data_IF_258183284734
#
_entry.id   IF_258183284734
#
_cell.length_a   1.000
_cell.length_b   1.000
_cell.length_c   1.000
_cell.angle_alpha   90.00
_cell.angle_beta   90.00
_cell.angle_gamma   90.00
#
_symmetry.space_group_name_H-M   'P 1'
#
loop_
_entity.id
_entity.type
_entity.pdbx_description
1 polymer ?
#
# COMPACT_ATOMS: atom_id res chain seq x y z
N UNK A 1 -12.52 -8.59 -28.55
CA UNK A 1 -11.67 -7.67 -27.43
C UNK A 1 -11.00 -6.52 -27.04
N UNK A 2 -11.57 -6.46 -26.00
CA UNK A 2 -11.11 -5.22 -25.80
C UNK A 2 -9.92 -5.31 -24.63
N UNK A 3 -9.15 -4.40 -24.60
CA UNK A 3 -7.82 -4.05 -23.53
C UNK A 3 -8.68 -3.74 -22.26
N UNK A 4 -8.16 -3.53 -20.87
CA UNK A 4 -8.79 -3.24 -20.29
C UNK A 4 -7.65 -2.57 -19.25
N UNK A 5 -7.53 -1.84 -18.43
CA UNK A 5 -6.82 -0.42 -17.78
C UNK A 5 -7.21 -0.26 -16.75
N UNK A 6 -6.41 0.21 -15.45
CA UNK A 6 -6.55 0.15 -14.30
C UNK A 6 -6.04 0.21 -12.90
N UNK A 7 -6.54 0.48 -11.84
CA UNK A 7 -5.74 0.41 -11.09
C UNK A 7 -6.49 -0.56 -9.99
N UNK A 8 -5.60 -1.34 -8.88
CA UNK A 8 -6.08 -2.11 -7.77
C UNK A 8 -5.56 -1.40 -6.28
N UNK A 9 -6.33 -1.80 -5.45
CA UNK A 9 -5.92 -0.98 -4.43
C UNK A 9 -5.82 -2.16 -3.15
N UNK A 10 -4.45 -1.87 -3.35
CA UNK A 10 -3.48 -3.31 -1.99
C UNK A 10 -2.58 -2.76 -1.49
N UNK A 11 -2.44 -2.51 -0.10
CA UNK A 11 -3.45 -3.95 0.63
C UNK A 11 -5.06 -3.04 0.54
N UNK A 12 -6.29 -4.10 0.84
CA UNK A 12 -7.22 -3.80 0.80
C UNK A 12 -7.78 -3.20 2.14
N UNK A 13 -8.44 -1.56 1.93
CA UNK A 13 -8.94 -0.96 3.02
C UNK A 13 -9.60 -1.96 4.40
N UNK A 14 -9.57 -1.39 5.51
CA UNK A 14 -10.36 -2.46 6.32
C UNK A 14 -11.48 -1.41 6.77
N UNK A 15 -12.31 -2.20 7.40
CA UNK A 15 -13.34 -1.44 7.83
C UNK A 15 -13.36 -0.63 9.44
N UNK A 16 -12.49 0.18 9.51
CA UNK A 16 -11.81 1.51 10.51
C UNK A 16 -12.32 2.47 10.43
N UNK A 17 -12.50 3.67 11.80
CA UNK A 17 -12.96 4.64 11.15
C UNK A 17 -12.00 5.51 10.40
N UNK A 18 -10.42 5.21 10.37
CA UNK A 18 -9.19 6.10 9.75
C UNK A 18 -9.35 5.71 8.32
N UNK A 19 -9.48 4.72 7.86
CA UNK A 19 -9.64 4.11 6.39
C UNK A 19 -11.36 4.38 5.76
N UNK A 20 -12.09 4.19 6.37
CA UNK A 20 -13.27 4.99 5.99
C UNK A 20 -13.23 6.29 6.19
N UNK A 21 -12.80 7.29 6.68
CA UNK A 21 -12.26 8.32 6.50
C UNK A 21 -11.94 8.94 5.37
N UNK A 22 -10.40 8.33 5.22
CA UNK A 22 -9.64 8.67 4.16
C UNK A 22 -10.15 8.45 2.82
N UNK A 23 -11.23 7.18 2.72
CA UNK A 23 -11.82 6.81 1.71
C UNK A 23 -12.85 7.65 1.36
N UNK A 24 -13.42 8.44 2.50
CA UNK A 24 -14.56 9.58 2.21
C UNK A 24 -14.01 10.88 1.53
N UNK A 25 -12.96 11.06 2.19
CA UNK A 25 -11.89 12.32 0.99
C UNK A 25 -11.26 11.98 -0.13
N UNK A 26 -11.20 11.16 -0.44
CA UNK A 26 -10.58 10.57 -1.68
C UNK A 26 -11.74 10.66 -2.92
N UNK A 27 -13.46 10.36 -2.30
CA UNK A 27 -14.73 10.13 -2.79
C UNK A 27 -14.71 11.83 -3.60
N UNK A 28 -14.46 12.10 -1.90
CA UNK A 28 -14.97 14.09 -2.37
C UNK A 28 -14.32 14.41 -2.80
N UNK A 29 -13.07 14.36 -3.02
CA UNK A 29 -11.93 14.88 -4.04
C UNK A 29 -12.29 14.79 -5.43
N UNK A 30 -12.79 13.10 -5.69
CA UNK A 30 -13.27 12.92 -7.42
C UNK A 30 -14.12 13.50 -7.39
N UNK A 31 -15.61 13.27 -6.53
CA UNK A 31 -16.55 14.57 -6.94
C UNK A 31 -16.44 15.71 -7.07
N UNK A 32 -16.03 16.25 -6.80
CA UNK A 32 -16.08 17.96 -6.45
C UNK A 32 -14.84 17.71 -7.57
N UNK A 33 -13.87 17.49 -8.16
CA UNK A 33 -13.07 17.45 -9.23
C UNK A 33 -14.28 17.50 -10.89
N UNK A 34 -15.20 16.38 -10.68
CA UNK A 34 -16.24 16.03 -12.09
C UNK A 34 -17.22 17.28 -12.12
N UNK A 35 -18.15 17.39 -10.98
CA UNK A 35 -19.08 18.20 -10.80
C UNK A 35 -18.36 19.70 -11.41
N UNK A 36 -17.14 19.65 -10.91
CA UNK A 36 -16.18 21.37 -11.67
C UNK A 36 -16.61 21.46 -13.10
N UNK A 37 -15.66 20.47 -13.49
CA UNK A 37 -15.55 19.84 -15.18
C UNK A 37 -16.32 19.72 -15.91
N UNK A 38 -18.36 19.69 -15.25
CA UNK A 38 -18.97 19.56 -15.75
C UNK A 38 -19.03 18.48 -17.28
N UNK A 39 -18.61 17.76 -16.91
CA UNK A 39 -17.96 16.57 -18.67
C UNK A 39 -19.23 15.44 -18.72
N UNK A 40 -20.16 15.52 -17.58
CA UNK A 40 -21.05 14.25 -17.27
C UNK A 40 -20.21 12.76 -17.14
N UNK A 41 -19.09 12.70 -17.13
CA UNK A 41 -18.29 11.44 -16.93
C UNK A 41 -18.90 10.64 -15.43
N UNK A 42 -19.11 11.47 -14.86
CA UNK A 42 -19.62 10.49 -13.63
C UNK A 42 -21.18 10.69 -12.87
N UNK A 43 -21.96 10.05 -12.15
CA UNK A 43 -22.74 10.35 -11.72
C UNK A 43 -22.49 9.22 -10.31
N UNK A 44 -23.61 9.33 -9.47
CA UNK A 44 -23.93 9.07 -7.99
C UNK A 44 -25.15 8.01 -8.39
N UNK A 45 -24.90 6.82 -7.87
CA UNK A 45 -25.82 6.07 -7.89
C UNK A 45 -27.10 5.78 -6.78
N UNK A 46 -28.07 5.69 -6.75
CA UNK A 46 -28.84 5.37 -5.01
C UNK A 46 -28.19 5.16 -3.74
N UNK A 47 -27.15 4.28 -3.64
CA UNK A 47 -26.16 3.71 -2.78
C UNK A 47 -24.90 4.59 -2.49
N UNK A 48 -25.07 5.94 -2.75
CA UNK A 48 -24.50 6.32 -3.36
C UNK A 48 -22.66 5.77 -3.83
N UNK A 49 -22.49 5.36 -4.53
CA UNK A 49 -21.37 4.45 -5.56
C UNK A 49 -20.88 5.67 -6.59
N UNK A 50 -20.05 5.78 -7.00
CA UNK A 50 -19.34 6.69 -8.03
C UNK A 50 -19.33 6.37 -9.31
N UNK A 51 -20.49 6.23 -10.22
CA UNK A 51 -20.54 5.12 -11.61
C UNK A 51 -20.04 6.17 -12.85
N UNK A 52 -18.94 6.08 -13.18
CA UNK A 52 -18.36 6.46 -14.79
C UNK A 52 -19.30 6.15 -15.48
N UNK A 53 -19.75 7.19 -16.59
CA UNK A 53 -20.80 6.77 -17.17
C UNK A 53 -20.44 6.14 -18.80
N UNK A 54 -19.20 6.25 -18.76
CA UNK A 54 -18.38 6.04 -20.00
C UNK A 54 -17.85 4.26 -20.14
N UNK A 55 -17.95 4.07 -20.96
CA UNK A 55 -17.57 2.09 -21.08
C UNK A 55 -17.91 1.26 -20.24
N UNK A 56 -17.72 0.20 -19.22
CA UNK A 56 -17.85 -0.53 -18.70
C UNK A 56 -18.58 -0.20 -16.93
N UNK A 57 -18.87 1.00 -17.38
CA UNK A 57 -19.03 1.59 -16.13
C UNK A 57 -18.54 1.46 -14.27
N UNK A 58 -17.07 1.74 -14.89
CA UNK A 58 -16.06 1.76 -13.43
C UNK A 58 -17.06 2.64 -12.51
N UNK A 59 -16.82 1.91 -11.00
CA UNK A 59 -17.41 2.26 -9.90
C UNK A 59 -16.24 2.37 -8.83
N UNK A 60 -16.41 3.58 -8.12
CA UNK A 60 -15.73 3.58 -6.46
C UNK A 60 -17.35 3.53 -5.73
N UNK A 61 -16.68 2.30 -4.95
CA UNK A 61 -17.84 2.14 -4.11
C UNK A 61 -18.10 3.01 -2.85
N UNK A 62 -19.06 3.61 -2.31
CA UNK A 62 -19.35 4.51 -1.24
C UNK A 62 -18.20 3.78 0.05
N UNK A 63 -18.55 2.43 0.18
CA UNK A 63 -17.81 1.90 1.48
C UNK A 63 -16.45 1.12 0.75
N UNK A 64 -15.36 1.87 0.98
CA UNK A 64 -14.16 1.60 0.59
C UNK A 64 -13.34 0.45 0.97
N UNK A 65 -13.84 -0.40 2.00
CA UNK A 65 -13.24 -1.90 2.78
C UNK A 65 -13.83 -2.89 1.48
N UNK A 66 -14.69 -2.90 0.94
CA UNK A 66 -15.20 -3.42 -0.32
C UNK A 66 -14.91 -2.88 -1.73
N UNK A 67 -14.19 -1.90 -1.43
CA UNK A 67 -13.04 -1.62 -2.91
C UNK A 67 -11.94 -2.88 -3.09
N UNK A 68 -12.04 -2.72 -4.51
CA UNK A 68 -10.45 -3.80 -5.28
C UNK A 68 -10.25 -3.23 -5.84
N UNK A 69 -10.83 -2.74 -7.26
CA UNK A 69 -10.38 -2.75 -8.79
C UNK A 69 -11.37 -1.54 -9.38
N UNK A 70 -10.23 -0.31 -9.41
CA UNK A 70 -11.20 0.42 -10.87
C UNK A 70 -10.49 0.66 -12.15
N UNK A 71 -11.14 -0.34 -13.24
CA UNK A 71 -11.01 -0.32 -14.29
C UNK A 71 -12.14 -0.31 -15.46
N UNK A 72 -11.63 -0.28 -16.87
CA UNK A 72 -12.42 -0.31 -18.13
C UNK A 72 -11.66 -0.81 -19.04
N UNK A 73 -12.81 -0.80 -20.21
CA UNK A 73 -12.06 -1.10 -21.45
C UNK A 73 -11.55 0.14 -21.98
N UNK A 74 -9.81 0.41 -22.54
CA UNK A 74 -9.75 1.49 -22.97
C UNK A 74 -9.57 1.29 -24.33
N UNK A 75 -10.43 0.13 -24.87
CA UNK A 75 -10.59 -0.15 -26.84
C UNK A 75 -11.42 -0.35 -26.68
N UNK A 76 -12.40 0.16 -28.41
CA UNK A 76 -13.09 -0.31 -28.71
C UNK A 76 -14.26 1.19 -28.90
N UNK A 77 -15.21 1.00 -29.84
CA UNK A 77 -15.92 2.07 -30.30
C UNK A 77 -16.59 3.21 -29.08
N UNK A 78 -16.20 2.40 -27.23
CA UNK A 78 -17.10 3.61 -26.57
C UNK A 78 -15.69 3.34 -25.74
N UNK A 79 -14.56 3.74 -26.16
CA UNK A 79 -13.35 4.10 -25.51
C UNK A 79 -13.37 5.00 -25.15
N UNK A 80 -13.95 6.23 -25.68
CA UNK A 80 -13.91 7.72 -25.28
C UNK A 80 -12.72 8.44 -24.67
N UNK A 81 -13.16 9.00 -23.83
CA UNK A 81 -11.76 9.71 -22.62
C UNK A 81 -11.66 8.61 -21.70
N UNK A 82 -11.55 7.59 -21.36
CA UNK A 82 -11.92 6.38 -20.54
C UNK A 82 -10.31 6.68 -19.94
N UNK A 83 -8.91 6.51 -20.92
CA UNK A 83 -8.10 6.35 -20.42
C UNK A 83 -7.92 8.00 -19.58
N UNK A 84 -8.48 8.77 -20.01
CA UNK A 84 -8.11 10.24 -19.15
C UNK A 84 -8.48 9.94 -17.46
N UNK A 85 -9.72 9.28 -17.82
CA UNK A 85 -10.16 9.34 -15.77
C UNK A 85 -9.97 8.49 -15.32
N UNK A 86 -9.07 7.64 -16.31
CA UNK A 86 -8.42 5.73 -15.28
C UNK A 86 -7.17 6.92 -14.58
N UNK A 87 -6.74 7.85 -15.51
CA UNK A 87 -5.33 8.20 -15.02
C UNK A 87 -5.56 9.82 -13.78
N UNK A 88 -6.51 10.11 -14.19
CA UNK A 88 -6.83 11.08 -13.29
C UNK A 88 -7.41 10.62 -11.77
N UNK A 89 -8.47 9.54 -11.57
CA UNK A 89 -9.01 8.88 -10.75
C UNK A 89 -7.59 7.95 -10.06
N UNK A 90 -6.63 7.35 -10.50
CA UNK A 90 -5.44 7.34 -10.30
C UNK A 90 -4.74 7.88 -9.41
N UNK A 91 -4.42 9.50 -10.06
CA UNK A 91 -3.68 9.87 -9.28
C UNK A 91 -4.21 11.06 -7.93
N UNK A 92 -5.13 11.32 -8.16
CA UNK A 92 -5.94 11.10 -6.76
C UNK A 92 -6.23 10.04 -5.90
N UNK A 93 -6.11 8.86 -6.43
CA UNK A 93 -6.07 7.18 -5.51
C UNK A 93 -4.51 7.47 -5.06
N UNK A 94 -3.48 7.60 -5.61
CA UNK A 94 -1.90 7.88 -5.75
C UNK A 94 -2.02 8.99 -4.44
N UNK A 95 -2.66 10.13 -4.75
CA UNK A 95 -2.24 11.56 -3.43
C UNK A 95 -3.25 10.58 -1.95
N UNK A 96 -3.94 10.06 -1.93
CA UNK A 96 -5.00 9.33 -1.00
C UNK A 96 -4.26 8.23 -0.33
N UNK A 97 -4.03 7.45 -0.65
CA UNK A 97 -3.36 5.75 -0.68
C UNK A 97 -1.84 5.80 -1.15
N UNK A 98 -0.86 6.72 -1.60
CA UNK A 98 0.18 6.02 -1.65
C UNK A 98 0.77 4.84 -2.64
N UNK A 99 1.55 4.69 -2.01
CA UNK A 99 2.38 3.08 -2.50
C UNK A 99 0.93 1.88 -2.36
N UNK A 100 -0.13 1.66 -2.17
CA UNK A 100 -1.42 1.02 -1.81
C UNK A 100 -1.59 1.18 -3.55
N UNK A 101 -1.76 2.03 -4.31
CA UNK A 101 -2.26 2.07 -5.77
C UNK A 101 -1.73 1.66 -6.34
N UNK A 102 -1.97 0.30 -7.24
CA UNK A 102 -1.15 -0.93 -7.65
C UNK A 102 -1.92 -0.68 -9.49
N UNK A 103 -1.32 0.38 -10.26
CA UNK A 103 -1.62 0.46 -11.62
C UNK A 103 -1.15 -0.61 -12.31
N UNK A 104 -2.21 -1.63 -13.57
CA UNK A 104 -2.05 -2.41 -14.64
C UNK A 104 -3.01 -2.06 -15.45
N UNK A 105 -2.25 -2.53 -16.85
CA UNK A 105 -2.60 -2.13 -18.09
C UNK A 105 -2.41 -3.63 -18.69
N UNK A 106 -3.56 -4.26 -19.50
CA UNK A 106 -3.24 -4.99 -20.51
C UNK A 106 -2.36 -5.45 -21.61
N UNK A 107 -1.94 -3.98 -21.73
CA UNK A 107 -0.69 -3.56 -23.22
C UNK A 107 0.96 -3.48 -22.50
N UNK A 108 0.85 -4.16 -20.70
CA UNK A 108 1.97 -4.51 -20.28
C UNK A 108 2.23 -5.80 -20.09
N UNK A 109 3.51 -6.42 -21.02
CA UNK A 109 4.52 -7.39 -20.84
C UNK A 109 4.27 -8.52 -19.56
N UNK A 110 3.98 -6.97 -18.45
CA UNK A 110 3.87 -8.02 -17.31
C UNK A 110 2.55 -7.93 -16.66
N UNK A 111 1.93 -7.70 -16.95
CA UNK A 111 0.06 -7.61 -16.66
C UNK A 111 -0.23 -8.59 -15.70
N UNK A 112 -0.08 -9.77 -15.52
CA UNK A 112 0.50 -11.46 -15.25
C UNK A 112 0.46 -10.83 -13.22
N UNK A 113 1.69 -10.32 -13.52
CA UNK A 113 2.16 -10.14 -11.98
C UNK A 113 1.73 -8.55 -11.64
N UNK A 114 1.27 -7.44 -12.20
CA UNK A 114 0.84 -6.60 -11.85
C UNK A 114 -0.82 -6.39 -11.23
N UNK A 115 -1.66 -7.72 -11.38
CA UNK A 115 -3.04 -7.66 -11.02
C UNK A 115 -2.82 -8.28 -9.43
N UNK A 116 -3.11 -7.60 -8.65
CA UNK A 116 -3.74 -8.09 -7.20
C UNK A 116 -4.69 -9.12 -7.03
N UNK A 117 -5.66 -8.28 -7.52
CA UNK A 117 -6.54 -9.24 -7.54
C UNK A 117 -7.34 -9.95 -8.66
N UNK A 118 -8.01 -11.22 -8.44
CA UNK A 118 -8.81 -11.93 -9.70
C UNK A 118 -10.34 -11.40 -9.74
N UNK A 119 -11.06 -11.31 -10.63
CA UNK A 119 -11.91 -10.89 -11.19
C UNK A 119 -13.07 -11.60 -9.73
N UNK A 120 -12.98 -12.74 -9.44
CA UNK A 120 -14.01 -13.45 -8.40
C UNK A 120 -13.80 -12.44 -7.17
N UNK A 121 -12.76 -11.90 -6.55
CA UNK A 121 -12.34 -11.35 -5.27
C UNK A 121 -12.89 -10.25 -5.63
N UNK A 122 -12.58 -9.82 -6.55
CA UNK A 122 -12.82 -8.11 -7.17
C UNK A 122 -14.69 -8.01 -6.74
N UNK A 123 -15.54 -9.43 -7.31
CA UNK A 123 -17.19 -9.44 -7.23
C UNK A 123 -17.22 -9.71 -5.92
N UNK A 124 -16.75 -10.69 -5.06
CA UNK A 124 -17.18 -10.92 -3.82
C UNK A 124 -17.24 -9.87 -3.00
N UNK A 125 -15.88 -9.17 -3.20
CA UNK A 125 -15.77 -8.16 -2.12
C UNK A 125 -16.78 -6.96 -2.07
N UNK A 126 -17.05 -6.69 -3.65
CA UNK A 126 -18.87 -5.58 -4.14
C UNK A 126 -19.94 -6.58 -3.12
N UNK A 127 -20.32 -7.92 -3.16
CA UNK A 127 -21.16 -8.55 -2.28
C UNK A 127 -20.80 -8.28 -1.03
N UNK A 128 -19.89 -7.93 -0.30
CA UNK A 128 -20.14 -8.34 0.99
C UNK A 128 -19.72 -9.39 1.65
N UNK A 129 -19.31 -10.33 0.79
CA UNK A 129 -19.03 -11.75 0.69
C UNK A 129 -17.46 -11.61 2.18
N UNK A 130 -16.68 -11.35 1.32
CA UNK A 130 -15.68 -11.08 1.89
C UNK A 130 -15.27 -10.59 3.81
N UNK A 131 -14.82 -11.09 4.34
CA UNK A 131 -14.67 -10.26 5.62
C UNK A 131 -13.31 -9.29 5.42
N UNK A 132 -13.83 -8.24 6.35
CA UNK A 132 -13.03 -7.29 6.08
C UNK A 132 -11.60 -8.38 6.42
N UNK A 133 -10.52 -7.24 5.52
CA UNK A 133 -8.92 -8.26 5.35
C UNK A 133 -8.71 -8.45 7.02
N UNK A 134 -8.85 -9.53 7.75
CA UNK A 134 -8.30 -10.21 9.03
C UNK A 134 -7.49 -9.36 9.69
N UNK A 135 -8.42 -9.10 11.08
CA UNK A 135 -7.78 -8.33 12.15
C UNK A 135 -6.47 -8.21 12.19
N UNK A 136 -5.70 -7.17 12.39
CA UNK A 136 -4.54 -6.50 12.91
C UNK A 136 -3.94 -7.89 13.48
N UNK A 137 -4.22 -9.16 14.26
CA UNK A 137 -3.78 -9.94 15.27
C UNK A 137 -2.86 -10.77 13.74
N UNK A 138 -3.65 -11.41 12.82
CA UNK A 138 -3.37 -12.18 11.85
C UNK A 138 -2.03 -11.82 10.97
N UNK A 139 -2.22 -9.82 10.70
CA UNK A 139 -1.22 -9.77 10.01
C UNK A 139 0.46 -9.41 10.72
N UNK A 140 -0.11 -9.08 11.90
CA UNK A 140 0.95 -8.99 13.49
C UNK A 140 1.67 -10.93 13.37
N UNK A 141 0.75 -11.89 12.99
CA UNK A 141 1.27 -13.45 12.87
C UNK A 141 2.02 -13.32 11.41
N UNK A 142 1.66 -12.56 10.80
CA UNK A 142 2.50 -13.03 9.07
C UNK A 142 4.03 -12.17 9.29
N UNK A 143 3.58 -11.34 9.76
CA UNK A 143 4.87 -10.25 9.93
C UNK A 143 6.04 -10.99 10.75
N UNK A 144 5.38 -11.28 11.87
CA UNK A 144 6.36 -12.24 13.07
C UNK A 144 6.41 -13.92 12.00
N UNK A 145 6.02 -13.94 11.18
CA UNK A 145 6.98 -15.14 11.09
C UNK A 145 7.62 -14.79 9.54
N UNK A 146 7.86 -14.04 9.14
CA UNK A 146 8.68 -13.32 7.94
C UNK A 146 9.90 -12.90 8.56
N UNK A 147 9.79 -12.23 10.00
CA UNK A 147 10.96 -11.29 10.33
C UNK A 147 11.91 -12.08 10.99
N UNK A 148 10.77 -13.64 11.52
CA UNK A 148 11.68 -14.68 12.29
C UNK A 148 13.02 -15.88 11.42
N UNK A 149 12.09 -15.96 9.97
CA UNK A 149 12.88 -16.23 8.77
C UNK A 149 13.80 -15.53 8.09
N UNK A 150 13.77 -14.31 7.91
CA UNK A 150 14.47 -13.37 7.77
C UNK A 150 15.11 -13.12 9.16
N UNK A 151 15.36 -13.25 10.11
CA UNK A 151 16.04 -12.97 11.42
C UNK A 151 17.29 -14.32 11.36
N UNK A 152 16.84 -15.38 10.69
CA UNK A 152 17.65 -16.61 10.95
C UNK A 152 18.36 -16.61 10.09
N UNK A 153 18.15 -16.51 8.94
CA UNK A 153 19.30 -16.07 7.88
C UNK A 153 20.38 -15.41 8.25
N UNK A 154 20.07 -14.76 8.83
CA UNK A 154 20.85 -13.31 8.94
C UNK A 154 22.40 -14.11 10.13
N UNK A 155 21.27 -15.02 11.46
CA UNK A 155 22.09 -15.40 12.23
C UNK A 155 22.96 -16.73 11.92
N UNK A 156 22.71 -17.50 11.10
CA UNK A 156 23.14 -18.59 10.60
C UNK A 156 23.99 -18.34 9.61
N UNK A 157 24.78 -17.35 9.26
CA UNK A 157 25.83 -16.91 8.85
C UNK A 157 27.12 -16.66 8.91
N UNK A 158 27.02 -16.39 10.56
CA UNK A 158 28.05 -15.96 11.02
C UNK A 158 28.79 -17.60 11.31
N UNK A 159 30.04 -17.99 10.70
CA UNK A 159 31.03 -18.97 11.21
C UNK A 159 31.24 -18.71 12.36
N UNK A 160 31.65 -19.69 13.57
CA UNK A 160 31.24 -19.82 14.91
C UNK A 160 33.05 -20.12 15.33
N UNK A 161 33.93 -18.78 15.01
CA UNK A 161 35.16 -18.51 15.40
C UNK A 161 35.61 -19.17 16.82
N UNK A 162 36.39 -20.21 16.66
CA UNK A 162 37.24 -21.13 17.57
C UNK A 162 37.12 -20.27 18.90
N UNK A 163 37.15 -21.43 20.16
CA UNK A 163 37.10 -21.46 21.45
C UNK A 163 38.49 -21.25 21.34
N UNK A 164 39.72 -20.69 21.73
CA UNK A 164 40.71 -20.63 22.84
C UNK A 164 41.07 -20.08 24.10
N UNK A 165 40.62 -21.43 24.69
CA UNK A 165 41.26 -21.02 26.38
C UNK A 165 42.09 -20.31 26.48
N UNK A 166 42.48 -19.41 27.59
CA UNK A 166 43.45 -18.39 28.33
C UNK A 166 44.59 -19.98 28.82
N UNK A 167 45.79 -19.49 28.45
CA UNK A 167 46.62 -19.91 29.73
C UNK A 167 47.68 -18.49 30.26
N UNK A 168 47.72 -18.38 30.97
CA UNK A 168 48.64 -17.36 31.89
C UNK A 168 50.00 -17.23 31.50
N UNK A 169 50.26 -15.71 31.81
CA UNK A 169 51.57 -15.70 32.29
C UNK A 169 51.77 -14.23 32.71
N UNK A 170 52.03 -13.80 33.83
CA UNK A 170 52.29 -12.53 34.32
C UNK A 170 53.59 -11.92 34.13
N UNK A 171 53.28 -10.55 33.98
CA UNK A 171 54.37 -9.60 34.32
C UNK A 171 53.68 -7.92 34.59
N UNK A 172 54.04 -7.94 36.33
CA UNK A 172 54.61 -6.37 36.52
C UNK A 172 53.86 -5.25 36.19
N UNK A 173 53.03 -4.89 37.23
CA UNK A 173 53.07 -3.39 37.86
C UNK A 173 54.39 -2.85 38.04
N UNK A 174 55.02 -1.60 38.27
CA UNK A 174 54.27 -0.42 38.83
C UNK A 174 54.10 0.58 38.28
N UNK A 175 53.37 1.59 38.42
CA UNK A 175 53.32 2.97 38.28
C UNK A 175 52.46 4.04 38.85
N UNK A 176 51.91 4.18 40.35
CA UNK A 176 50.65 5.28 40.45
C UNK A 176 51.82 6.57 39.98
N UNK A 177 50.56 7.61 39.49
CA UNK A 177 50.97 8.96 39.75
C UNK A 177 49.40 9.33 39.63
N UNK A 178 48.82 9.39 40.58
CA UNK A 178 48.02 11.14 41.60
C UNK A 178 47.31 12.06 39.77
N UNK A 179 45.71 11.64 40.14
CA UNK A 179 44.81 12.96 40.44
C UNK A 179 45.46 14.37 40.63
N UNK A 180 44.96 15.01 39.91
CA UNK A 180 44.73 16.84 40.02
C UNK A 180 43.80 17.28 39.43
N UNK A 181 42.96 17.81 39.55
CA UNK A 181 42.21 19.48 39.61
C UNK A 181 42.27 20.03 37.94
N UNK A 182 41.07 20.16 37.34
CA UNK A 182 40.39 21.17 37.34
C UNK A 182 39.86 21.86 36.27
N UNK A 183 39.09 22.92 36.22
CA UNK A 183 38.90 24.24 35.52
C UNK A 183 38.11 23.48 34.11
N UNK A 184 36.87 24.05 34.57
CA UNK A 184 35.81 24.95 33.57
C UNK A 184 36.45 26.11 32.83
N UNK A 185 36.44 26.41 31.61
CA UNK A 185 36.34 28.10 30.73
C UNK A 185 35.26 28.05 29.86
N UNK A 186 34.57 28.25 30.22
CA UNK A 186 33.56 29.11 29.40
C UNK A 186 34.18 30.62 29.03
N UNK A 187 34.18 30.94 27.63
CA UNK A 187 33.45 32.35 26.89
C UNK A 187 33.96 32.31 25.89
N UNK A 188 32.83 32.92 25.12
CA UNK A 188 33.45 33.32 23.63
C UNK A 188 33.94 33.21 22.67
#
# INVERSE_FOLDING_TARGET
>A
MGIDMGFDLFPPLQDTDSDNKDWADFLSHVIAHYEKEKDGNMTINADGDVVFTQSEHPTLLRKGYRFRRFSSKISGRLAGDVEKYLEEVRGFAEDHFGCRVKWWSELSDTWFDDQRYTWTEVYEARKGNMDSPRKPEQLMSIVKNILVEVFLDIFNGIPTAGAEMSKTAERSFPGEYKDKEGDMVEDR
#
